data_IF_260038783454
#
_entry.id   IF_260038783454
#
_cell.length_a   1.000
_cell.length_b   1.000
_cell.length_c   1.000
_cell.angle_alpha   90.00
_cell.angle_beta   90.00
_cell.angle_gamma   90.00
#
_symmetry.space_group_name_H-M   'P 1'
#
loop_
_entity.id
_entity.type
_entity.pdbx_description
1 polymer ?
#
# COMPACT_ATOMS: atom_id res chain seq x y z
N UNK A 1 18.47 -11.51 10.51
CA UNK A 1 18.33 -11.79 9.22
C UNK A 1 17.23 -12.55 8.68
N UNK A 2 16.48 -13.53 9.38
CA UNK A 2 15.60 -14.69 8.52
C UNK A 2 13.65 -13.96 8.78
N UNK A 3 13.57 -12.99 9.30
CA UNK A 3 12.89 -12.25 8.88
C UNK A 3 12.54 -11.85 7.75
N UNK A 4 13.33 -10.89 7.19
CA UNK A 4 13.10 -10.56 6.14
C UNK A 4 12.48 -10.90 4.54
N UNK A 5 13.53 -12.42 4.43
CA UNK A 5 13.02 -13.52 3.66
C UNK A 5 12.11 -13.81 3.66
N UNK A 6 10.85 -14.03 5.01
CA UNK A 6 9.92 -14.19 5.06
C UNK A 6 8.93 -13.40 4.67
N UNK A 7 9.42 -12.39 4.46
CA UNK A 7 8.41 -11.56 4.30
C UNK A 7 8.76 -11.23 2.75
N UNK A 8 9.71 -11.39 1.89
CA UNK A 8 9.63 -10.84 0.66
C UNK A 8 9.29 -11.87 -0.17
N UNK A 9 9.64 -13.40 0.03
CA UNK A 9 9.01 -14.20 -0.51
C UNK A 9 7.36 -14.48 -0.64
N UNK A 10 6.31 -14.39 0.43
CA UNK A 10 5.20 -14.28 0.41
C UNK A 10 4.59 -13.53 -0.40
N UNK A 11 4.73 -12.02 -0.32
CA UNK A 11 3.89 -10.91 -1.18
C UNK A 11 4.01 -11.16 -2.46
N UNK A 12 5.50 -11.39 -3.30
CA UNK A 12 5.54 -11.21 -4.44
C UNK A 12 5.22 -12.75 -4.88
N UNK A 13 4.92 -14.22 -4.38
CA UNK A 13 4.33 -15.41 -5.12
C UNK A 13 2.56 -14.89 -5.20
N UNK A 14 2.00 -13.77 -3.86
CA UNK A 14 0.57 -13.46 -3.56
C UNK A 14 0.29 -12.95 -4.99
N UNK A 15 1.25 -11.43 -5.42
CA UNK A 15 1.18 -10.42 -6.27
C UNK A 15 1.16 -11.05 -7.85
N UNK A 16 1.93 -11.75 -7.84
CA UNK A 16 1.98 -12.88 -9.31
C UNK A 16 1.21 -13.88 -9.62
N UNK A 17 0.49 -14.40 -8.35
CA UNK A 17 -0.80 -15.49 -8.18
C UNK A 17 -2.11 -14.42 -8.92
N UNK A 18 -1.70 -12.97 -8.00
CA UNK A 18 -2.82 -11.96 -8.38
C UNK A 18 -3.22 -11.92 -9.76
N UNK A 19 -2.12 -11.27 -10.49
CA UNK A 19 -1.82 -10.49 -11.34
C UNK A 19 -1.65 -11.97 -12.93
N UNK A 20 -2.03 -13.16 -12.54
CA UNK A 20 -1.66 -14.44 -13.04
C UNK A 20 -3.65 -14.34 -13.51
N UNK A 21 -4.45 -14.56 -12.16
CA UNK A 21 -5.67 -14.15 -11.89
C UNK A 21 -6.80 -13.28 -12.50
N UNK A 22 -6.05 -11.98 -12.27
CA UNK A 22 -7.10 -11.25 -13.23
C UNK A 22 -6.60 -11.37 -14.70
N UNK A 23 -5.26 -11.63 -15.05
CA UNK A 23 -5.19 -11.68 -16.94
C UNK A 23 -5.80 -13.04 -17.22
N UNK A 24 -5.88 -14.47 -16.44
CA UNK A 24 -6.25 -15.32 -17.21
C UNK A 24 -7.68 -15.57 -16.83
N UNK A 25 -8.53 -14.82 -16.10
CA UNK A 25 -10.59 -14.73 -16.04
C UNK A 25 -10.57 -13.50 -16.75
N UNK A 26 -11.40 -13.79 -17.66
CA UNK A 26 -11.83 -12.38 -18.92
C UNK A 26 -12.75 -12.28 -18.22
N UNK A 27 -12.67 -10.54 -17.63
CA UNK A 27 -13.98 -10.07 -17.11
C UNK A 27 -15.15 -9.83 -18.36
N UNK A 28 -16.36 -10.82 -17.31
CA UNK A 28 -17.53 -10.82 -18.22
C UNK A 28 -17.79 -9.77 -18.40
N UNK A 29 -18.13 -9.50 -19.48
CA UNK A 29 -18.94 -8.46 -19.76
C UNK A 29 -20.25 -8.12 -19.32
N UNK A 30 -20.64 -7.39 -18.51
CA UNK A 30 -22.03 -6.97 -17.90
C UNK A 30 -23.12 -6.78 -18.66
N UNK A 31 -23.80 -7.84 -18.74
CA UNK A 31 -24.82 -8.17 -19.27
C UNK A 31 -25.72 -7.35 -18.12
N UNK A 32 -26.53 -6.55 -19.12
CA UNK A 32 -27.40 -5.76 -17.89
C UNK A 32 -28.63 -6.17 -17.45
N UNK A 33 -28.24 -6.85 -16.66
CA UNK A 33 -29.79 -7.20 -14.95
C UNK A 33 -30.93 -6.37 -15.58
N UNK A 34 -32.01 -7.73 -15.36
CA UNK A 34 -33.18 -6.37 -15.50
C UNK A 34 -33.56 -5.74 -13.94
N UNK A 35 -34.12 -4.74 -13.79
CA UNK A 35 -34.20 -4.50 -12.94
C UNK A 35 -34.61 -5.35 -10.98
N UNK A 36 -36.00 -5.50 -11.89
CA UNK A 36 -36.33 -6.91 -11.25
C UNK A 36 -35.16 -8.27 -10.21
N UNK A 37 -34.14 -8.49 -11.41
CA UNK A 37 -33.22 -9.50 -10.74
C UNK A 37 -32.18 -8.89 -10.04
N UNK A 38 -31.94 -7.40 -10.53
CA UNK A 38 -30.91 -6.71 -9.45
C UNK A 38 -31.06 -6.09 -8.06
N UNK A 39 -33.09 -6.37 -8.18
CA UNK A 39 -33.54 -6.07 -6.54
C UNK A 39 -33.73 -7.65 -5.95
N UNK A 40 -34.24 -8.55 -6.65
CA UNK A 40 -33.82 -9.80 -6.24
C UNK A 40 -32.64 -10.57 -5.40
N UNK A 41 -31.49 -10.09 -6.14
CA UNK A 41 -30.12 -10.39 -6.14
C UNK A 41 -29.51 -9.67 -5.05
N UNK A 42 -29.99 -8.44 -5.06
CA UNK A 42 -29.68 -7.43 -3.50
C UNK A 42 -30.06 -7.41 -2.21
N UNK A 43 -31.23 -8.53 -2.14
CA UNK A 43 -31.81 -8.79 -0.84
C UNK A 43 -31.23 -9.67 -0.42
N UNK A 44 -30.88 -11.19 -1.45
CA UNK A 44 -30.41 -12.18 -1.36
C UNK A 44 -28.67 -12.05 -1.00
N UNK A 45 -28.07 -10.96 -1.35
CA UNK A 45 -26.65 -10.24 -0.86
C UNK A 45 -26.94 -9.60 0.14
N UNK A 46 -28.03 -8.94 0.81
CA UNK A 46 -27.48 -8.07 2.23
C UNK A 46 -27.16 -8.71 3.25
N UNK A 47 -27.33 -10.17 3.60
CA UNK A 47 -26.72 -10.69 4.76
C UNK A 47 -25.38 -10.79 4.61
N UNK A 48 -24.90 -11.07 3.53
CA UNK A 48 -23.51 -11.75 2.98
C UNK A 48 -22.63 -10.35 3.09
N UNK A 49 -23.26 -9.32 2.37
CA UNK A 49 -22.55 -8.51 2.52
C UNK A 49 -22.78 -7.63 3.74
N UNK A 50 -23.32 -7.62 5.12
CA UNK A 50 -23.40 -7.03 6.08
C UNK A 50 -22.38 -7.95 6.90
N UNK A 51 -21.92 -8.80 6.50
CA UNK A 51 -20.83 -9.94 7.29
C UNK A 51 -19.48 -9.89 6.76
N UNK A 52 -19.32 -9.45 5.09
CA UNK A 52 -18.35 -9.09 4.66
C UNK A 52 -17.76 -7.47 4.71
N UNK A 53 -18.87 -6.45 5.52
CA UNK A 53 -18.31 -5.35 5.79
C UNK A 53 -17.73 -5.30 7.17
N UNK A 54 -18.12 -6.39 7.93
CA UNK A 54 -17.56 -6.49 9.45
C UNK A 54 -16.08 -6.76 8.73
N UNK A 55 -15.98 -8.00 8.30
CA UNK A 55 -14.36 -8.23 8.23
C UNK A 55 -13.51 -7.11 7.23
N UNK A 56 -14.06 -6.58 6.21
CA UNK A 56 -13.48 -5.79 5.79
C UNK A 56 -12.75 -4.31 7.39
N UNK A 57 -14.06 -4.07 7.52
CA UNK A 57 -13.36 -3.25 9.22
C UNK A 57 -12.96 -3.51 9.58
N UNK A 58 -12.97 -4.98 10.15
CA UNK A 58 -11.61 -5.36 10.97
C UNK A 58 -10.49 -5.24 10.38
N UNK A 59 -10.13 -5.69 8.87
CA UNK A 59 -9.08 -5.33 8.32
C UNK A 59 -8.69 -3.85 8.13
N UNK A 60 -9.82 -3.44 7.40
CA UNK A 60 -9.32 -1.47 7.63
C UNK A 60 -8.69 -1.04 9.04
N UNK A 61 -9.25 -1.31 9.91
CA UNK A 61 -8.47 -0.91 11.44
C UNK A 61 -7.20 -1.15 11.75
N UNK A 62 -6.78 -2.67 11.10
CA UNK A 62 -5.52 -3.46 11.23
C UNK A 62 -4.58 -2.79 10.01
N UNK A 63 -4.86 -1.47 9.06
CA UNK A 63 -4.10 -1.24 7.92
C UNK A 63 -3.67 -0.03 8.90
N UNK A 64 -4.32 0.41 9.66
CA UNK A 64 -4.07 1.64 10.29
C UNK A 64 -2.25 2.30 10.38
N UNK A 65 -1.73 1.55 11.40
CA UNK A 65 -0.34 1.76 11.37
C UNK A 65 0.75 1.28 10.33
N UNK A 66 -0.14 0.45 8.79
CA UNK A 66 0.44 0.20 7.62
C UNK A 66 0.68 2.34 7.50
N UNK A 67 -0.38 2.91 7.28
CA UNK A 67 -0.81 4.29 6.52
C UNK A 67 -0.25 5.10 7.24
N UNK A 68 0.33 4.93 8.14
CA UNK A 68 0.68 5.94 9.10
C UNK A 68 2.59 5.78 9.17
N UNK A 69 2.82 4.67 8.68
CA UNK A 69 4.37 4.36 8.34
C UNK A 69 4.53 4.73 7.10
N UNK A 70 3.58 4.70 6.05
CA UNK A 70 3.46 5.13 4.51
C UNK A 70 3.66 6.70 4.87
N UNK A 71 2.74 7.12 5.14
CA UNK A 71 2.81 8.89 5.44
C UNK A 71 4.02 9.39 5.83
N UNK A 72 4.12 8.88 6.82
CA UNK A 72 6.16 9.09 7.00
C UNK A 72 6.79 9.17 6.07
N UNK A 73 7.20 8.23 5.61
CA UNK A 73 8.04 7.99 4.28
C UNK A 73 7.79 8.69 2.92
N UNK A 74 5.96 8.80 2.66
CA UNK A 74 5.88 10.37 2.40
C UNK A 74 6.50 11.88 2.53
N UNK A 75 6.22 11.84 3.71
CA UNK A 75 7.52 12.87 4.02
C UNK A 75 8.60 13.13 3.95
N UNK A 76 9.17 11.60 4.06
CA UNK A 76 10.67 11.46 3.81
C UNK A 76 11.24 11.65 2.46
N UNK A 77 10.12 11.10 1.32
CA UNK A 77 9.98 11.51 -0.32
C UNK A 77 10.43 13.44 -0.47
N UNK A 78 9.79 13.46 0.44
CA UNK A 78 9.85 15.56 -0.01
C UNK A 78 11.22 15.60 0.94
N UNK A 79 11.70 15.36 1.75
CA UNK A 79 12.90 15.63 2.04
C UNK A 79 14.30 15.72 1.02
N UNK A 80 14.13 14.80 -0.14
CA UNK A 80 15.15 14.57 -1.25
C UNK A 80 15.32 16.71 -1.58
N UNK A 81 13.97 16.70 -2.19
CA UNK A 81 14.22 18.24 -2.96
C UNK A 81 15.10 19.20 -1.75
N UNK A 82 14.17 19.26 -0.42
CA UNK A 82 14.75 19.98 0.64
C UNK A 82 16.38 19.71 1.16
N UNK A 83 17.11 18.60 1.08
CA UNK A 83 18.33 18.08 0.99
C UNK A 83 18.80 18.94 -0.04
N UNK A 84 18.72 18.95 -1.33
CA UNK A 84 19.22 18.94 -2.55
C UNK A 84 19.29 20.95 -2.28
N UNK A 85 18.75 21.54 -1.69
CA UNK A 85 18.63 22.43 -1.10
C UNK A 85 19.32 23.14 -0.39
N UNK A 86 19.46 22.08 0.71
CA UNK A 86 20.30 22.30 1.83
C UNK A 86 21.43 21.89 1.61
N UNK A 87 21.95 21.04 0.68
CA UNK A 87 23.11 20.97 -0.21
C UNK A 87 24.15 21.75 -1.32
N UNK A 88 23.02 22.10 -1.53
CA UNK A 88 23.97 23.46 -2.83
C UNK A 88 23.56 24.87 -2.22
N UNK A 89 22.55 25.59 -1.65
CA UNK A 89 22.09 26.65 -1.47
C UNK A 89 22.65 26.81 0.70
N UNK A 90 22.28 25.59 0.95
CA UNK A 90 22.71 25.77 2.23
C UNK A 90 24.34 25.43 2.91
N UNK A 91 24.98 24.76 1.85
CA UNK A 91 26.19 24.95 1.78
C UNK A 91 27.19 25.85 2.28
N UNK A 92 27.36 27.16 2.28
CA UNK A 92 28.02 27.95 2.60
C UNK A 92 27.62 28.48 4.25
N UNK A 93 26.38 28.03 4.82
CA UNK A 93 26.14 28.19 5.54
C UNK A 93 26.27 27.06 6.81
N UNK A 94 26.93 25.88 6.23
CA UNK A 94 27.46 24.70 7.66
C UNK A 94 26.28 24.09 6.99
N UNK A 95 24.97 24.05 6.45
CA UNK A 95 24.29 22.69 6.35
C UNK A 95 24.78 21.73 5.08
N UNK A 96 26.00 21.39 4.93
CA UNK A 96 26.04 20.27 3.94
C UNK A 96 26.12 19.25 4.26
N UNK A 97 26.39 18.93 5.34
CA UNK A 97 26.11 17.47 6.08
C UNK A 97 24.57 17.16 6.34
N UNK A 98 23.49 17.99 6.79
CA UNK A 98 22.47 18.20 6.98
C UNK A 98 21.87 17.43 5.84
N UNK A 99 21.80 18.84 4.63
CA UNK A 99 21.64 18.39 2.98
C UNK A 99 22.06 16.98 2.63
N UNK A 100 23.15 16.62 2.84
CA UNK A 100 23.95 15.27 2.29
C UNK A 100 22.80 14.01 3.02
N UNK A 101 22.49 14.07 4.32
CA UNK A 101 21.73 13.23 5.10
C UNK A 101 20.53 13.22 4.83
N UNK A 102 19.75 14.26 4.91
CA UNK A 102 18.32 14.63 3.57
C UNK A 102 18.04 14.38 2.54
N UNK A 103 18.79 14.14 1.66
CA UNK A 103 18.86 14.05 0.34
C UNK A 103 19.27 12.09 0.06
N UNK A 104 20.08 11.90 1.25
CA UNK A 104 20.13 10.32 0.99
C UNK A 104 19.02 9.44 1.70
N UNK A 105 18.18 10.18 2.40
CA UNK A 105 16.90 9.52 3.55
C UNK A 105 15.64 9.70 2.23
N UNK A 106 15.58 10.79 1.88
CA UNK A 106 14.84 11.28 0.59
C UNK A 106 15.03 10.40 -0.70
N UNK A 107 16.24 9.24 -0.80
CA UNK A 107 16.40 8.92 -2.27
C UNK A 107 15.60 7.23 -1.51
N UNK A 108 15.98 6.84 -0.37
CA UNK A 108 15.65 5.25 0.29
C UNK A 108 14.56 5.33 0.52
N UNK A 109 13.75 6.62 1.33
CA UNK A 109 12.37 7.05 1.45
C UNK A 109 11.09 6.04 0.11
N UNK A 110 11.35 5.99 -1.12
CA UNK A 110 10.20 5.49 -1.89
C UNK A 110 10.07 4.16 -2.03
N UNK A 111 11.88 3.60 -1.90
CA UNK A 111 11.71 1.47 -1.46
C UNK A 111 10.77 1.60 -0.84
N UNK A 112 11.26 2.63 0.64
CA UNK A 112 10.87 1.65 2.03
C UNK A 112 8.90 2.33 2.15
N UNK A 113 8.57 3.16 1.11
CA UNK A 113 7.60 3.13 0.82
C UNK A 113 6.44 2.20 -0.31
N UNK A 114 7.55 2.18 -1.04
CA UNK A 114 6.97 1.20 -2.00
C UNK A 114 7.01 -0.37 -1.28
N UNK A 115 7.95 -0.88 0.00
CA UNK A 115 7.91 -1.99 0.41
C UNK A 115 6.46 -1.98 1.21
N UNK A 116 6.27 -1.12 2.24
CA UNK A 116 4.56 -0.90 2.96
C UNK A 116 3.79 -0.82 1.94
N UNK A 117 3.63 -0.66 0.77
CA UNK A 117 2.56 -0.74 -0.14
C UNK A 117 2.38 -2.12 -0.03
N UNK A 118 3.80 -2.78 -0.71
CA UNK A 118 2.88 -4.55 -0.60
C UNK A 118 3.20 -5.22 0.28
N UNK A 119 3.19 -4.44 1.93
CA UNK A 119 2.88 -5.45 2.72
C UNK A 119 1.53 -4.76 2.95
N UNK A 120 0.53 -3.56 2.50
CA UNK A 120 -0.58 -3.38 3.04
C UNK A 120 -1.67 -4.83 2.85
N UNK A 121 -1.88 -5.40 2.02
CA UNK A 121 -2.42 -6.24 1.85
C UNK A 121 -2.62 -7.71 3.09
N UNK A 122 -1.40 -7.75 3.53
CA UNK A 122 -1.13 -8.88 5.01
C UNK A 122 -1.27 -8.42 6.09
N UNK A 123 -1.28 -6.94 5.93
CA UNK A 123 -1.89 -5.95 6.91
C UNK A 123 -3.02 -6.07 7.29
N UNK A 124 -3.91 -5.98 5.78
CA UNK A 124 -5.37 -6.15 6.33
C UNK A 124 -5.95 -7.53 6.77
N UNK A 125 -5.22 -8.73 5.93
CA UNK A 125 -5.01 -9.76 6.68
C UNK A 125 -4.97 -9.85 8.17
N UNK A 126 -4.30 -9.24 8.26
CA UNK A 126 -3.73 -9.56 10.15
C UNK A 126 -2.46 -10.37 10.42
N UNK A 127 -1.53 -10.57 8.97
CA UNK A 127 -0.10 -11.20 9.01
C UNK A 127 0.48 -9.79 9.12
N UNK A 128 1.37 -10.35 10.55
CA UNK A 128 2.50 -9.12 10.99
C UNK A 128 3.91 -9.71 11.13
#
# INVERSE_FOLDING_TARGET
MNSMYFCFRKPILIFLFSGILIFSFPIPKAKAMEPVTITMLAIILAPYAIQAAKYIGKGMVRTIPCWINQGKELFNILKLPLGLLQFTLGAPFGYFWNGLSNSWTGLIAPFMFFYEFMCLPLYFFGFK
#
